data_IF_679113450611
#
_entry.id   IF_679113450611
#
_cell.length_a   1.000
_cell.length_b   1.000
_cell.length_c   1.000
_cell.angle_alpha   90.00
_cell.angle_beta   90.00
_cell.angle_gamma   90.00
#
_symmetry.space_group_name_H-M   'P 1'
#
loop_
_entity.id
_entity.type
_entity.pdbx_description
1 polymer ?
#
# COMPACT_ATOMS: atom_id res chain seq x y z
N UNK A 1 -11.94 3.44 3.87
CA UNK A 1 -11.18 2.45 3.56
C UNK A 1 -10.36 1.54 4.63
N UNK A 2 -10.73 0.33 5.48
CA UNK A 2 -10.18 -0.26 5.91
C UNK A 2 -9.53 -1.44 5.52
N UNK A 3 -9.31 -1.96 4.28
CA UNK A 3 -8.48 -2.60 4.01
C UNK A 3 -7.17 -2.87 3.70
N UNK A 4 -6.33 -2.24 3.95
CA UNK A 4 -4.50 -2.16 4.42
C UNK A 4 -4.81 -1.63 6.26
N UNK A 5 -6.03 -1.29 7.12
CA UNK A 5 -5.41 -0.95 8.54
C UNK A 5 -4.82 -2.13 9.02
N UNK A 6 -5.28 -3.56 8.78
CA UNK A 6 -4.51 -4.74 9.61
C UNK A 6 -3.23 -4.80 9.07
N UNK A 7 -2.79 -4.48 7.74
CA UNK A 7 -1.22 -4.65 7.13
C UNK A 7 -0.72 -3.50 8.27
N UNK A 8 -1.05 -2.25 8.51
CA UNK A 8 -0.24 -1.50 8.90
C UNK A 8 -0.13 -1.33 10.36
N UNK A 9 -1.16 -1.74 11.02
CA UNK A 9 -1.42 -1.74 12.45
C UNK A 9 -0.59 -3.25 13.10
N UNK A 10 -0.23 -3.97 12.49
CA UNK A 10 0.53 -5.38 12.81
C UNK A 10 1.74 -5.59 11.65
N UNK A 11 1.94 -4.63 11.05
CA UNK A 11 3.20 -4.46 9.87
C UNK A 11 3.35 -5.96 8.96
N UNK A 12 2.08 -6.45 9.03
CA UNK A 12 2.04 -7.43 8.18
C UNK A 12 2.49 -7.30 6.54
N UNK A 13 3.14 -7.34 6.09
CA UNK A 13 3.42 -7.13 4.21
C UNK A 13 2.81 -7.77 3.23
N UNK A 14 2.75 -8.98 3.61
CA UNK A 14 2.40 -10.28 2.77
C UNK A 14 1.88 -9.57 1.92
N UNK A 15 2.36 -10.08 0.45
CA UNK A 15 1.91 -9.41 -1.00
C UNK A 15 0.76 -9.55 -1.57
N UNK A 16 -0.12 -8.44 -1.75
CA UNK A 16 -1.25 -8.13 -2.17
C UNK A 16 -1.23 -7.30 -3.86
N UNK A 17 0.15 -6.04 -3.34
CA UNK A 17 0.41 -5.97 -4.32
C UNK A 17 1.78 -5.11 -4.53
N UNK A 18 2.53 -5.85 -5.37
CA UNK A 18 4.11 -5.58 -4.95
C UNK A 18 4.62 -4.06 -4.97
N UNK A 19 5.63 -4.12 -4.80
CA UNK A 19 6.18 -2.80 -4.96
C UNK A 19 6.99 -2.27 -6.43
N UNK A 20 7.07 -3.80 -6.64
CA UNK A 20 7.66 -4.06 -8.05
C UNK A 20 6.59 -3.79 -8.91
N UNK A 21 5.51 -4.07 -8.92
CA UNK A 21 4.02 -3.53 -10.26
C UNK A 21 3.83 -2.73 -9.68
N UNK A 22 3.76 -1.75 -8.31
CA UNK A 22 3.48 -0.83 -8.32
C UNK A 22 4.22 1.03 -9.31
N UNK A 23 5.43 -0.02 -9.30
CA UNK A 23 6.88 0.80 -10.16
C UNK A 23 6.74 0.81 -11.42
N UNK A 24 6.28 -1.10 -11.96
CA UNK A 24 6.03 -0.57 -13.29
C UNK A 24 5.03 0.17 -13.80
N UNK A 25 3.55 0.23 -12.58
CA UNK A 25 2.39 0.59 -12.90
C UNK A 25 2.76 2.26 -13.64
N UNK A 26 3.34 2.78 -12.64
CA UNK A 26 4.18 4.47 -12.70
C UNK A 26 4.98 4.78 -13.93
N UNK A 27 5.76 3.75 -14.13
CA UNK A 27 6.59 4.10 -15.18
C UNK A 27 5.67 4.08 -16.41
N UNK A 28 4.59 3.01 -16.71
CA UNK A 28 4.14 2.93 -17.72
C UNK A 28 3.04 4.61 -17.64
N UNK A 29 2.33 5.21 -16.77
CA UNK A 29 1.72 5.82 -16.76
C UNK A 29 2.82 7.43 -16.48
N UNK A 30 3.37 7.25 -16.36
CA UNK A 30 4.50 8.39 -16.78
C UNK A 30 5.14 9.05 -18.23
N UNK A 31 5.39 7.70 -18.58
CA UNK A 31 5.36 7.17 -20.45
C UNK A 31 3.91 7.64 -20.87
N UNK A 32 3.10 7.51 -20.61
CA UNK A 32 1.50 7.94 -21.31
C UNK A 32 1.43 9.58 -21.20
N UNK A 33 1.85 10.27 -20.01
CA UNK A 33 1.98 11.97 -19.61
C UNK A 33 2.88 12.59 -20.33
N UNK A 34 4.19 12.12 -21.09
CA UNK A 34 5.11 12.00 -22.06
C UNK A 34 4.45 12.33 -23.09
N UNK A 35 3.89 10.93 -23.30
CA UNK A 35 2.94 11.41 -25.08
C UNK A 35 2.18 11.99 -25.29
N UNK A 36 1.56 12.23 -23.81
CA UNK A 36 0.24 12.85 -24.00
C UNK A 36 0.76 14.42 -23.75
N UNK A 37 1.76 14.68 -23.53
CA UNK A 37 2.10 16.26 -22.95
C UNK A 37 1.57 16.93 -21.82
N UNK A 38 1.46 15.79 -20.86
CA UNK A 38 0.60 15.72 -19.34
C UNK A 38 1.51 15.98 -18.20
N UNK A 39 1.66 16.60 -17.82
CA UNK A 39 3.07 16.98 -16.47
C UNK A 39 2.28 16.39 -15.43
N UNK A 40 3.49 14.93 -14.77
CA UNK A 40 2.81 14.44 -13.87
C UNK A 40 3.85 14.61 -12.82
N UNK A 41 3.76 15.80 -12.12
CA UNK A 41 5.11 16.18 -10.93
C UNK A 41 5.25 15.24 -9.81
N UNK A 42 3.40 14.89 -9.47
CA UNK A 42 3.49 14.12 -7.90
C UNK A 42 3.29 12.55 -8.39
N UNK A 43 3.17 11.94 -9.71
CA UNK A 43 3.49 10.89 -10.21
C UNK A 43 5.31 10.61 -10.72
N UNK A 44 5.50 11.88 -10.82
CA UNK A 44 7.23 11.51 -10.60
C UNK A 44 7.93 11.43 -9.86
N UNK A 45 7.55 11.94 -8.67
CA UNK A 45 8.06 12.39 -7.14
C UNK A 45 7.53 10.63 -5.89
N UNK A 46 6.59 10.28 -6.91
CA UNK A 46 6.02 8.86 -6.19
C UNK A 46 7.00 8.06 -7.03
N UNK A 47 7.17 7.91 -8.24
CA UNK A 47 7.82 6.80 -8.69
C UNK A 47 9.30 7.01 -8.10
N UNK A 48 10.17 7.80 -7.58
CA UNK A 48 11.15 7.97 -7.21
C UNK A 48 11.36 7.19 -5.86
N UNK A 49 9.91 7.21 -4.58
CA UNK A 49 9.78 6.59 -3.21
C UNK A 49 9.66 5.38 -3.39
N UNK A 50 9.01 5.01 -4.50
CA UNK A 50 8.90 3.66 -4.56
C UNK A 50 9.84 3.03 -5.43
N UNK A 51 10.59 3.28 -6.49
CA UNK A 51 11.91 3.29 -6.34
C UNK A 51 12.88 3.38 -5.17
N UNK A 52 13.05 3.78 -4.52
CA UNK A 52 13.80 3.48 -3.35
C UNK A 52 13.51 1.99 -2.34
N UNK A 53 12.14 2.56 -2.65
CA UNK A 53 10.97 1.04 -1.86
C UNK A 53 11.54 -0.06 -2.19
N UNK A 54 12.00 -0.09 -3.90
CA UNK A 54 12.17 -1.19 -4.14
C UNK A 54 13.94 -1.74 -4.03
N UNK A 55 14.72 -0.57 -4.47
CA UNK A 55 16.20 -0.80 -3.93
C UNK A 55 16.56 -1.11 -2.24
N UNK A 56 15.13 -0.63 -1.32
CA UNK A 56 15.60 -1.14 0.00
C UNK A 56 15.43 -2.69 0.03
N UNK A 57 15.01 -3.56 -0.47
CA UNK A 57 15.14 -4.61 -0.34
C UNK A 57 13.40 -5.06 -0.20
N UNK A 58 12.26 -4.55 -0.19
CA UNK A 58 11.07 -4.22 0.06
C UNK A 58 9.98 -4.82 -1.68
N UNK A 59 10.89 -5.40 -2.58
CA UNK A 59 10.18 -5.00 -3.77
C UNK A 59 9.25 -6.33 -3.95
N UNK A 60 9.41 -7.35 -3.26
CA UNK A 60 8.42 -8.09 -3.83
C UNK A 60 7.42 -8.59 -1.99
N UNK A 61 7.42 -7.28 -1.39
CA UNK A 61 6.21 -7.06 0.04
C UNK A 61 5.46 -6.15 -0.94
N UNK A 62 4.48 -6.46 -0.11
CA UNK A 62 3.25 -5.31 -0.26
C UNK A 62 4.00 -3.92 -0.54
N UNK A 63 3.75 -3.12 -1.49
CA UNK A 63 3.86 -1.51 -1.64
C UNK A 63 3.22 -0.77 -0.41
N UNK A 64 2.89 -1.62 0.87
CA UNK A 64 2.13 -0.88 2.26
C UNK A 64 3.61 -0.76 2.85
N UNK A 65 4.78 -1.75 2.55
CA UNK A 65 5.92 -1.50 3.60
C UNK A 65 6.72 0.02 2.87
N UNK A 66 6.16 0.48 2.07
CA UNK A 66 6.66 1.91 2.86
C UNK A 66 6.66 3.20 3.78
N UNK A 67 5.57 2.17 4.20
CA UNK A 67 5.31 2.61 5.89
C UNK A 67 6.31 2.51 6.96
N UNK A 68 7.40 1.15 6.50
CA UNK A 68 8.54 1.27 7.03
C UNK A 68 9.70 2.13 6.83
N UNK A 69 9.71 1.99 5.26
CA UNK A 69 10.69 3.04 4.54
C UNK A 69 11.09 4.19 4.99
N UNK A 70 9.65 4.89 5.53
CA UNK A 70 9.53 6.32 5.78
C UNK A 70 9.48 6.31 6.89
N UNK A 71 8.86 5.35 8.22
CA UNK A 71 9.37 5.52 9.66
C UNK A 71 11.24 5.62 9.46
N UNK A 72 11.70 4.41 8.99
CA UNK A 72 13.35 4.58 8.97
C UNK A 72 13.73 5.51 8.86
N UNK A 73 13.44 6.45 7.85
CA UNK A 73 13.87 7.80 7.28
C UNK A 73 13.90 8.81 8.21
N UNK A 74 12.84 8.73 8.84
CA UNK A 74 12.11 9.79 10.12
C UNK A 74 12.99 9.53 11.81
N UNK A 75 13.71 8.45 11.58
CA UNK A 75 14.24 7.80 13.03
C UNK A 75 13.38 7.41 13.73
N UNK A 76 12.48 6.18 13.47
CA UNK A 76 10.86 5.61 13.70
C UNK A 76 11.30 4.53 13.71
N UNK A 77 11.19 3.49 14.96
CA UNK A 77 11.34 2.06 14.98
C UNK A 77 9.38 1.92 15.10
N UNK A 78 8.91 1.34 14.48
CA UNK A 78 7.26 0.86 14.19
C UNK A 78 7.81 -0.85 14.72
N UNK A 79 6.52 -0.75 16.09
CA UNK A 79 6.22 -2.48 16.35
C UNK A 79 4.98 -2.95 16.21
N UNK A 80 4.55 -3.79 15.82
CA UNK A 80 3.00 -4.69 15.47
C UNK A 80 2.35 -4.89 16.40
N UNK A 81 1.46 -3.95 16.89
CA UNK A 81 -0.08 -4.12 18.20
C UNK A 81 -0.53 -5.14 18.10
N UNK A 82 -0.28 -6.09 17.21
CA UNK A 82 -1.15 -7.78 17.44
C UNK A 82 -2.09 -7.83 17.83
N UNK A 83 -3.25 -6.93 16.89
CA UNK A 83 -4.58 -7.32 17.50
C UNK A 83 -5.06 -7.14 16.12
N UNK A 84 -6.05 -8.05 16.09
CA UNK A 84 -7.50 -8.71 15.08
C UNK A 84 -7.89 -6.95 14.86
N UNK A 85 -7.68 -7.19 13.32
CA UNK A 85 -8.29 -6.08 12.75
C UNK A 85 -9.09 -6.01 11.65
N UNK A 86 -10.69 -5.40 11.30
CA UNK A 86 -10.90 -5.97 10.65
C UNK A 86 -11.11 -4.86 9.18
N UNK A 87 -10.58 -6.47 7.83
CA UNK A 87 -10.36 -5.41 6.62
C UNK A 87 -11.08 -4.86 5.64
N UNK A 88 -12.32 -5.19 6.32
CA UNK A 88 -13.71 -4.63 5.66
C UNK A 88 -13.94 -5.00 4.25
N UNK A 89 -13.30 -6.18 3.76
CA UNK A 89 -13.28 -6.76 2.94
C UNK A 89 -14.72 -7.67 2.36
N UNK A 90 -15.60 -7.92 3.70
CA UNK A 90 -16.59 -8.76 3.66
C UNK A 90 -17.71 -8.43 2.28
N UNK A 91 -17.70 -9.62 2.33
CA UNK A 91 -19.28 -9.69 0.79
C UNK A 91 -20.49 -7.72 1.56
N UNK A 92 -21.21 -8.13 0.66
CA UNK A 92 -21.73 -6.32 1.06
C UNK A 92 -23.40 -7.23 1.60
N UNK A 93 -24.04 -8.56 1.78
CA UNK A 93 -24.29 -9.21 1.87
C UNK A 93 -24.25 -9.37 3.57
N UNK A 94 -23.26 -9.67 3.98
CA UNK A 94 -22.61 -9.99 5.59
C UNK A 94 -23.02 -8.30 6.44
N UNK A 95 -22.44 -7.79 5.97
CA UNK A 95 -22.84 -6.29 6.54
C UNK A 95 -24.01 -5.93 6.94
N UNK A 96 -25.15 -6.33 6.17
CA UNK A 96 -26.26 -6.33 6.21
C UNK A 96 -27.45 -7.69 7.32
N UNK A 97 -26.02 -8.75 7.26
CA UNK A 97 -26.57 -9.99 8.37
C UNK A 97 -26.23 -9.46 10.01
N UNK A 98 -24.83 -9.19 9.83
CA UNK A 98 -24.15 -8.70 10.95
C UNK A 98 -25.10 -7.61 11.75
N UNK A 99 -25.42 -6.58 10.76
CA UNK A 99 -26.22 -5.41 11.42
C UNK A 99 -27.93 -6.23 12.11
N UNK A 100 -28.40 -7.22 11.75
CA UNK A 100 -29.45 -7.71 11.95
C UNK A 100 -29.60 -8.63 12.94
N UNK A 101 -28.37 -9.05 13.78
CA UNK A 101 -28.12 -9.91 14.19
C UNK A 101 -28.19 -11.62 14.27
N UNK A 102 -28.72 -11.92 13.06
CA UNK A 102 -28.48 -12.89 12.65
C UNK A 102 -27.38 -13.77 12.51
N UNK A 103 -26.25 -13.27 13.12
CA UNK A 103 -24.82 -14.40 13.01
C UNK A 103 -25.20 -15.73 13.61
#
# INVERSE_FOLDING_TARGET
TRYKTPAFVNLDFRPTFTGHLLRKDLELGLEAGRDLGVPLPITAAVHEIVTALVSDGHGDEDFAALLLLEAGRAGLELGPERVDVDDGLHPVDDLARAARGDA
#
